data_IF_790895437735
#
_entry.id   IF_790895437735
#
_cell.length_a   1.000
_cell.length_b   1.000
_cell.length_c   1.000
_cell.angle_alpha   90.00
_cell.angle_beta   90.00
_cell.angle_gamma   90.00
#
_symmetry.space_group_name_H-M   'P 1'
#
loop_
_entity.id
_entity.type
_entity.pdbx_description
1 polymer ?
#
# COMPACT_ATOMS: atom_id res chain seq x y z
N UNK A 1 5.68 27.92 1.74
CA UNK A 1 6.22 26.55 1.73
C UNK A 1 5.27 25.73 2.57
N UNK A 2 4.82 24.19 1.38
CA UNK A 2 3.82 23.61 1.40
C UNK A 2 4.08 22.30 1.57
N UNK A 3 3.50 22.10 2.93
CA UNK A 3 3.51 20.52 3.53
C UNK A 3 2.87 19.70 2.38
N UNK A 4 3.16 18.56 1.84
CA UNK A 4 2.62 17.76 1.54
C UNK A 4 3.01 16.36 2.18
N UNK A 5 1.74 16.60 3.46
CA UNK A 5 1.12 15.43 4.22
C UNK A 5 0.81 14.54 3.23
N UNK A 6 1.91 13.29 2.91
CA UNK A 6 1.19 12.38 1.81
C UNK A 6 -0.68 11.73 2.78
N UNK A 7 -1.57 12.03 1.57
CA UNK A 7 -3.05 11.49 1.82
C UNK A 7 -2.93 10.43 3.22
N UNK A 8 -3.44 10.73 4.60
CA UNK A 8 -3.99 10.08 5.54
C UNK A 8 -5.30 9.80 5.32
N UNK A 9 -5.45 8.98 4.42
CA UNK A 9 -7.20 9.03 4.34
C UNK A 9 -8.20 8.42 6.11
N UNK A 10 -8.62 9.78 6.30
CA UNK A 10 -9.29 9.28 7.40
C UNK A 10 -11.10 10.62 6.34
N UNK A 11 -12.13 9.64 6.03
CA UNK A 11 -13.01 9.53 6.71
C UNK A 11 -13.61 8.19 6.66
N UNK A 12 -13.58 7.74 8.24
CA UNK A 12 -14.69 6.25 8.35
C UNK A 12 -14.42 5.40 7.30
N UNK A 13 -13.38 4.99 6.64
CA UNK A 13 -12.84 3.39 6.48
C UNK A 13 -13.53 2.34 7.46
N UNK A 14 -14.78 2.01 7.56
CA UNK A 14 -15.12 0.70 7.97
C UNK A 14 -14.74 -0.10 7.06
N UNK A 15 -14.28 -0.87 8.06
CA UNK A 15 -13.90 -2.26 7.09
C UNK A 15 -14.76 -2.82 6.71
N UNK A 16 -14.77 -3.74 5.47
CA UNK A 16 -15.54 -4.76 4.95
C UNK A 16 -15.24 -5.59 4.26
N UNK A 17 -16.40 -6.38 4.12
CA UNK A 17 -15.68 -7.52 3.20
C UNK A 17 -16.73 -7.33 1.43
N UNK A 18 -16.19 -7.54 0.46
CA UNK A 18 -16.46 -8.11 -0.80
C UNK A 18 -16.52 -8.90 -1.27
N UNK A 19 -17.60 -9.43 -1.65
CA UNK A 19 -17.86 -11.09 -2.51
C UNK A 19 -18.19 -10.31 -3.77
N UNK A 20 -17.39 -10.93 -4.81
CA UNK A 20 -17.67 -10.73 -6.18
C UNK A 20 -18.39 -11.97 -6.77
N UNK A 21 -18.93 -11.59 -7.85
CA UNK A 21 -19.83 -12.58 -8.67
C UNK A 21 -18.98 -13.71 -8.97
N UNK A 22 -18.15 -13.84 -9.04
CA UNK A 22 -17.15 -14.79 -9.63
C UNK A 22 -16.63 -16.03 -7.87
N UNK A 23 -17.36 -14.98 -6.65
CA UNK A 23 -17.23 -16.08 -5.42
C UNK A 23 -15.68 -15.82 -4.91
N UNK A 24 -14.68 -14.87 -5.44
CA UNK A 24 -14.00 -14.20 -4.46
C UNK A 24 -14.51 -13.03 -3.38
N UNK A 25 -13.46 -13.33 -2.67
CA UNK A 25 -13.59 -12.46 -1.13
C UNK A 25 -12.21 -11.55 -1.50
N UNK A 26 -13.31 -10.07 -0.95
CA UNK A 26 -11.44 -9.39 -0.16
C UNK A 26 -11.75 -8.21 0.78
N UNK A 27 -10.88 -8.19 1.42
CA UNK A 27 -11.11 -7.83 2.91
C UNK A 27 -10.64 -6.60 3.30
N UNK A 28 -11.12 -5.47 3.96
CA UNK A 28 -9.84 -4.49 4.06
C UNK A 28 -11.24 -3.31 4.28
N UNK A 29 -10.10 -2.18 4.23
CA UNK A 29 -10.82 -0.52 4.24
C UNK A 29 -11.62 -0.18 2.90
N UNK A 30 -12.40 -0.10 2.76
CA UNK A 30 -13.57 0.33 1.52
C UNK A 30 -14.03 1.64 1.15
N UNK A 31 -13.69 2.13 0.14
CA UNK A 31 -13.49 3.43 -0.15
C UNK A 31 -14.70 3.11 -1.79
N UNK A 32 -15.56 4.23 -2.22
CA UNK A 32 -15.56 4.19 -3.78
C UNK A 32 -15.22 5.45 -4.21
N UNK A 33 -14.85 5.50 -5.53
CA UNK A 33 -14.40 5.86 -6.34
C UNK A 33 -14.42 6.43 -8.11
N UNK A 34 -14.65 7.35 -8.56
CA UNK A 34 -15.17 7.34 -9.66
C UNK A 34 -14.21 7.05 -10.86
N UNK A 35 -13.07 7.08 -10.36
CA UNK A 35 -11.78 6.42 -11.58
C UNK A 35 -10.64 6.22 -10.67
N UNK A 36 -9.70 5.06 -11.41
CA UNK A 36 -8.17 4.19 -10.71
C UNK A 36 -7.57 5.72 -10.55
N UNK A 37 -7.55 6.99 -11.42
CA UNK A 37 -6.39 7.42 -11.30
C UNK A 37 -7.03 8.87 -10.57
N UNK A 38 -8.57 9.02 -10.06
CA UNK A 38 -9.58 10.32 -9.49
C UNK A 38 -9.07 9.65 -8.16
N UNK A 39 -8.28 9.44 -7.54
CA UNK A 39 -8.26 9.57 -5.81
C UNK A 39 -8.04 10.98 -4.98
N UNK A 40 -8.68 12.05 -5.96
CA UNK A 40 -8.33 13.48 -6.17
C UNK A 40 -10.22 14.15 -6.78
N UNK A 41 -10.82 14.62 -6.26
CA UNK A 41 -11.90 15.44 -6.83
C UNK A 41 -12.34 15.37 -8.24
N UNK A 42 -13.50 14.44 -7.96
CA UNK A 42 -14.15 14.16 -9.35
C UNK A 42 -14.25 15.96 -10.01
N UNK A 43 -14.79 16.05 -11.55
CA UNK A 43 -14.49 16.80 -12.34
C UNK A 43 -15.68 17.65 -11.60
N UNK A 44 -15.38 19.35 -11.74
CA UNK A 44 -16.37 20.18 -11.04
C UNK A 44 -17.40 20.66 -12.17
N UNK A 45 -18.51 20.51 -11.86
CA UNK A 45 -19.42 20.93 -13.17
C UNK A 45 -20.91 19.74 -13.74
N UNK A 46 -21.01 18.80 -12.69
CA UNK A 46 -23.01 18.10 -12.98
C UNK A 46 -23.29 18.03 -11.81
N UNK A 47 -24.77 18.68 -12.06
CA UNK A 47 -25.61 18.56 -10.80
C UNK A 47 -26.24 17.04 -10.98
N UNK A 48 -25.30 16.00 -11.21
CA UNK A 48 -25.82 14.75 -10.76
C UNK A 48 -24.53 14.48 -9.98
N UNK A 49 -24.29 14.27 -8.48
CA UNK A 49 -23.56 13.54 -7.75
C UNK A 49 -22.41 12.89 -8.23
N UNK A 50 -21.07 12.64 -8.27
CA UNK A 50 -20.24 12.08 -9.22
C UNK A 50 -20.57 10.51 -9.30
N UNK A 51 -21.07 9.97 -10.24
CA UNK A 51 -21.07 8.75 -10.24
C UNK A 51 -20.25 7.98 -9.78
N UNK A 52 -19.64 7.28 -8.76
CA UNK A 52 -18.76 6.25 -8.09
C UNK A 52 -18.93 4.86 -9.07
N UNK A 53 -18.13 4.50 -9.88
CA UNK A 53 -18.54 3.34 -10.98
C UNK A 53 -17.91 2.25 -10.11
N UNK A 54 -16.70 2.17 -9.17
CA UNK A 54 -15.62 2.01 -8.47
C UNK A 54 -15.34 1.37 -7.29
N UNK A 55 -15.37 0.78 -6.54
CA UNK A 55 -15.15 0.00 -5.31
C UNK A 55 -13.49 -0.16 -4.93
N UNK A 56 -12.57 0.74 -4.07
CA UNK A 56 -11.94 0.71 -3.61
C UNK A 56 -11.68 -0.40 -2.38
N UNK A 57 -11.54 -1.58 -2.40
CA UNK A 57 -10.45 -2.39 -1.12
C UNK A 57 -8.69 -2.12 -0.98
N UNK A 58 -8.76 -1.60 0.27
CA UNK A 58 -7.01 -1.88 1.37
C UNK A 58 -6.70 -2.42 1.76
N UNK A 59 -6.29 -3.22 2.05
CA UNK A 59 -5.76 -4.51 2.76
C UNK A 59 -4.96 -4.00 3.60
N UNK A 60 -4.02 -2.62 3.63
CA UNK A 60 -3.13 -2.05 3.80
C UNK A 60 -1.75 -3.38 2.99
N UNK A 61 -1.54 -4.43 2.43
CA UNK A 61 -0.63 -4.91 1.15
C UNK A 61 -1.14 -4.47 -0.17
N UNK A 62 -2.10 -4.13 -0.88
CA UNK A 62 -3.01 -4.23 -1.98
C UNK A 62 -4.27 -3.10 -1.91
N UNK A 63 -3.91 -2.40 -2.82
CA UNK A 63 -5.24 -2.09 -3.36
C UNK A 63 -5.95 -2.40 -4.49
N UNK A 64 -7.46 -2.73 -4.78
CA UNK A 64 -7.76 -3.57 -5.53
C UNK A 64 -8.91 -2.51 -5.92
N UNK A 65 -9.13 -2.57 -7.50
CA UNK A 65 -10.09 -1.41 -7.78
C UNK A 65 -11.09 -2.43 -8.52
N UNK A 66 -12.26 -2.05 -8.09
CA UNK A 66 -13.71 -3.42 -8.34
C UNK A 66 -14.13 -2.61 -9.38
N UNK A 67 -14.74 -2.56 -10.16
CA UNK A 67 -16.39 -2.15 -11.03
C UNK A 67 -17.12 -2.67 -9.94
N UNK A 68 -18.15 -1.60 -9.44
CA UNK A 68 -19.83 -2.45 -8.97
C UNK A 68 -20.31 -3.40 -9.67
N UNK A 69 -20.00 -3.67 -10.94
CA UNK A 69 -20.97 -4.18 -12.20
C UNK A 69 -20.36 -5.76 -11.66
N UNK A 70 -19.65 -6.12 -10.85
CA UNK A 70 -18.76 -7.34 -10.68
C UNK A 70 -19.24 -7.51 -9.12
N UNK A 71 -19.34 -6.49 -8.17
CA UNK A 71 -20.01 -6.85 -6.83
C UNK A 71 -21.34 -8.26 -6.54
N UNK A 72 -21.16 -9.13 -5.77
CA UNK A 72 -22.37 -9.56 -5.79
C UNK A 72 -22.95 -9.14 -4.70
N UNK A 73 -22.04 -9.20 -3.26
CA UNK A 73 -22.15 -8.45 -1.86
C UNK A 73 -21.21 -7.49 -1.08
N UNK A 74 -21.56 -6.67 -0.41
CA UNK A 74 -20.98 -5.91 0.15
C UNK A 74 -21.29 -6.28 1.82
N UNK A 75 -20.48 -6.61 2.75
CA UNK A 75 -20.59 -6.97 4.42
C UNK A 75 -19.37 -5.45 5.03
N UNK A 76 -20.50 -4.65 5.65
CA UNK A 76 -19.50 -3.85 6.22
C UNK A 76 -19.46 -4.14 7.60
N UNK A 77 -18.10 -3.59 8.22
CA UNK A 77 -17.81 -4.02 9.72
C UNK A 77 -17.57 -5.50 9.60
N UNK A 78 -17.86 -6.08 8.51
CA UNK A 78 -16.92 -7.64 8.72
C UNK A 78 -15.97 -7.75 8.57
N UNK A 79 -14.85 -6.51 8.84
CA UNK A 79 -13.36 -6.69 8.52
C UNK A 79 -12.43 -7.80 9.09
N UNK A 80 -12.81 -8.27 9.77
CA UNK A 80 -12.24 -9.34 10.74
C UNK A 80 -11.07 -8.40 11.76
N UNK A 81 -10.20 -9.82 12.30
CA UNK A 81 -9.43 -9.04 13.52
C UNK A 81 -8.60 -8.23 13.10
N UNK A 82 -8.29 -7.01 13.98
CA UNK A 82 -6.80 -6.41 13.81
C UNK A 82 -5.92 -6.99 13.69
N UNK A 83 -4.73 -7.16 12.93
CA UNK A 83 -4.20 -7.74 12.88
C UNK A 83 -2.98 -7.39 13.76
N UNK A 84 -2.53 -8.68 14.94
CA UNK A 84 -0.80 -8.06 16.11
C UNK A 84 -0.08 -6.95 15.32
N UNK A 85 0.45 -6.48 15.18
CA UNK A 85 1.81 -5.20 14.91
C UNK A 85 2.69 -5.07 15.98
N UNK A 86 3.90 -5.83 15.56
CA UNK A 86 5.32 -5.70 15.90
C UNK A 86 6.14 -4.99 15.09
N UNK A 87 6.73 -4.01 15.99
CA UNK A 87 7.70 -2.38 15.71
C UNK A 87 9.11 -3.13 15.82
N UNK A 88 9.33 -3.16 14.55
CA UNK A 88 11.28 -3.46 14.62
C UNK A 88 11.97 -1.44 14.70
N UNK A 89 12.55 -1.34 15.67
CA UNK A 89 13.21 0.11 15.02
C UNK A 89 14.61 -0.32 14.17
N UNK A 90 14.00 0.52 13.17
CA UNK A 90 14.79 1.09 12.28
C UNK A 90 15.56 2.58 11.95
N UNK A 91 16.21 2.89 11.55
CA UNK A 91 16.26 4.49 11.16
C UNK A 91 16.43 5.17 9.91
N UNK A 92 14.44 4.51 9.85
CA UNK A 92 13.87 5.12 8.42
C UNK A 92 14.12 6.35 7.92
N UNK A 93 14.67 6.80 6.92
CA UNK A 93 14.79 8.46 6.51
C UNK A 93 13.59 8.72 6.17
N UNK A 94 13.18 10.07 7.59
CA UNK A 94 11.89 10.65 6.69
C UNK A 94 12.05 11.89 5.57
N UNK A 95 13.25 12.32 5.56
CA UNK A 95 13.86 13.72 4.69
C UNK A 95 15.07 13.29 3.82
N UNK A 96 14.68 13.47 2.64
CA UNK A 96 16.06 13.45 2.11
C UNK A 96 15.44 13.01 0.58
N UNK A 97 16.54 12.21 -0.51
CA UNK A 97 16.55 12.04 -1.95
C UNK A 97 15.19 10.70 -1.90
N UNK A 98 14.21 11.11 -2.30
CA UNK A 98 12.72 10.58 -2.57
C UNK A 98 12.63 9.74 -3.85
N UNK A 99 12.45 8.75 -3.32
CA UNK A 99 11.92 7.43 -4.28
C UNK A 99 10.90 7.83 -5.29
N UNK A 100 10.71 8.60 -6.60
CA UNK A 100 9.11 8.55 -6.68
C UNK A 100 9.26 7.65 -7.85
N UNK A 101 10.18 7.32 -8.65
CA UNK A 101 9.83 5.97 -9.63
C UNK A 101 10.86 4.98 -9.16
N UNK A 102 10.49 3.79 -9.72
CA UNK A 102 11.37 3.00 -9.85
C UNK A 102 11.62 2.17 -10.87
N UNK A 103 12.61 2.34 -11.69
CA UNK A 103 13.16 1.63 -13.17
C UNK A 103 13.36 0.11 -12.80
N UNK A 104 13.62 -0.52 -14.20
CA UNK A 104 13.97 -1.85 -13.89
C UNK A 104 14.99 -2.12 -12.95
N UNK A 105 14.12 -3.14 -12.03
CA UNK A 105 15.01 -4.10 -11.00
C UNK A 105 16.43 -4.44 -11.35
N UNK A 106 18.00 -4.30 -11.03
CA UNK A 106 18.95 -4.79 -11.38
C UNK A 106 19.56 -5.96 -10.15
N UNK A 107 19.03 -5.49 -8.54
CA UNK A 107 18.83 -6.89 -7.77
C UNK A 107 18.84 -6.52 -6.32
N UNK A 108 18.25 -7.16 -5.77
CA UNK A 108 17.27 -7.38 -4.25
C UNK A 108 18.81 -8.15 -3.69
N UNK A 109 19.10 -7.89 -2.66
CA UNK A 109 19.67 -8.92 -1.84
C UNK A 109 18.47 -9.84 -0.84
N UNK A 110 18.80 -10.06 -0.14
CA UNK A 110 18.26 -10.99 1.28
C UNK A 110 17.94 -10.18 1.99
N UNK A 111 17.57 -10.82 3.18
CA UNK A 111 17.50 -9.40 4.20
C UNK A 111 18.80 -10.02 5.28
N UNK A 112 19.18 -9.72 6.06
CA UNK A 112 20.05 -9.88 7.37
C UNK A 112 19.78 -9.61 8.19
N UNK A 113 19.99 -10.93 9.51
CA UNK A 113 19.71 -10.68 10.71
C UNK A 113 19.09 -9.61 11.28
N UNK A 114 18.86 -8.10 11.25
CA UNK A 114 18.70 -7.30 11.09
C UNK A 114 17.05 -7.14 10.80
N UNK A 115 17.35 -7.65 9.70
CA UNK A 115 16.02 -7.37 8.29
C UNK A 115 16.13 -6.19 7.83
N UNK A 116 17.36 -5.89 7.06
CA UNK A 116 17.89 -4.74 6.07
C UNK A 116 18.26 -5.58 5.01
N UNK A 117 17.97 -5.06 3.81
CA UNK A 117 18.90 -5.83 2.65
C UNK A 117 19.24 -4.15 1.71
N UNK A 118 19.60 -4.53 0.78
CA UNK A 118 19.86 -3.48 -0.62
C UNK A 118 19.53 -3.91 -1.23
N UNK A 119 18.34 -2.72 -2.18
CA UNK A 119 17.49 -2.76 -3.47
C UNK A 119 18.06 -1.99 -4.35
N UNK A 120 18.57 -2.51 -5.40
CA UNK A 120 19.42 -2.24 -6.57
C UNK A 120 18.38 -1.51 -7.41
N UNK A 121 18.02 -0.42 -8.44
CA UNK A 121 17.32 -0.43 -9.53
C UNK A 121 17.98 1.11 -10.07
N UNK A 122 17.48 0.68 -11.37
CA UNK A 122 18.09 1.89 -12.85
C UNK A 122 17.07 2.86 -12.79
N UNK A 123 18.09 4.17 -12.49
CA UNK A 123 17.04 5.43 -12.79
C UNK A 123 17.59 5.79 -13.87
N UNK A 124 17.18 7.43 -14.31
CA UNK A 124 17.10 8.24 -15.64
C UNK A 124 18.39 8.48 -15.43
N UNK A 125 19.32 8.10 -14.38
CA UNK A 125 20.65 9.03 -14.09
C UNK A 125 21.76 7.97 -14.01
N UNK A 126 21.53 6.38 -13.97
CA UNK A 126 22.29 5.68 -13.79
C UNK A 126 21.51 4.35 -12.48
N UNK A 127 22.23 3.07 -12.25
CA UNK A 127 21.64 2.32 -10.85
C UNK A 127 21.98 3.28 -9.29
N UNK A 128 21.34 3.00 -8.98
CA UNK A 128 21.13 3.40 -7.49
C UNK A 128 20.82 2.47 -6.44
N UNK A 129 21.54 2.52 -5.53
CA UNK A 129 21.55 1.30 -4.12
C UNK A 129 20.26 1.80 -3.25
N UNK A 130 19.83 1.15 -2.86
CA UNK A 130 18.80 1.59 -1.43
C UNK A 130 19.02 1.01 -0.22
N UNK A 131 18.74 1.45 1.00
CA UNK A 131 19.22 0.26 1.36
C UNK A 131 17.95 0.42 2.47
N UNK A 132 17.24 -0.60 2.76
CA UNK A 132 15.86 -0.69 3.40
C UNK A 132 16.11 -1.85 4.77
N UNK A 133 14.98 -1.76 5.45
CA UNK A 133 15.02 -2.02 7.26
C UNK A 133 13.51 -2.62 7.30
N UNK A 134 12.94 -3.78 7.65
CA UNK A 134 11.42 -3.96 8.00
C UNK A 134 11.54 -2.96 9.23
N UNK A 135 10.31 -2.42 9.51
CA UNK A 135 9.78 -1.77 10.22
C UNK A 135 8.97 -1.81 11.26
N UNK A 136 7.98 -2.76 10.55
CA UNK A 136 6.31 -3.14 11.17
C UNK A 136 6.47 -4.38 11.05
N UNK A 137 6.54 -5.32 11.58
CA UNK A 137 5.78 -6.87 10.86
C UNK A 137 4.11 -7.15 11.11
N UNK A 138 3.56 -8.17 10.57
CA UNK A 138 2.43 -8.22 10.89
C UNK A 138 2.10 -9.73 10.03
N UNK A 139 1.22 -10.85 10.42
CA UNK A 139 0.85 -12.00 10.01
C UNK A 139 0.51 -11.73 8.48
N UNK A 140 0.02 -11.05 7.74
CA UNK A 140 0.09 -10.72 6.33
C UNK A 140 1.16 -9.93 5.71
N UNK A 141 1.70 -8.91 5.85
CA UNK A 141 2.26 -7.92 5.49
C UNK A 141 3.39 -7.65 6.32
N UNK A 142 4.73 -7.27 5.84
CA UNK A 142 5.52 -6.12 6.73
C UNK A 142 5.80 -5.38 5.90
N UNK A 143 5.77 -4.03 6.78
CA UNK A 143 6.61 -2.35 5.89
C UNK A 143 8.29 -2.42 5.87
N UNK A 144 8.61 -2.37 4.76
CA UNK A 144 9.69 -2.09 4.59
C UNK A 144 10.22 -0.59 4.27
N UNK A 145 10.39 -0.03 5.22
CA UNK A 145 11.12 1.46 4.96
C UNK A 145 12.53 1.56 4.44
N UNK A 146 12.78 2.45 3.71
CA UNK A 146 14.15 2.78 3.35
C UNK A 146 15.04 3.43 4.38
N UNK A 147 16.05 3.27 4.60
CA UNK A 147 17.54 4.01 5.45
C UNK A 147 17.86 4.97 4.86
N UNK A 148 18.40 4.75 3.74
CA UNK A 148 19.06 6.10 2.54
C UNK A 148 17.94 6.78 1.82
N UNK A 149 17.18 6.59 1.75
CA UNK A 149 15.88 7.09 0.94
C UNK A 149 14.64 7.16 1.59
N UNK A 150 13.96 8.35 0.91
CA UNK A 150 12.54 8.54 1.92
C UNK A 150 11.74 7.25 0.89
N UNK A 151 11.47 6.34 0.75
CA UNK A 151 10.68 5.50 0.28
C UNK A 151 10.49 4.16 1.21
N UNK A 152 8.70 4.21 1.14
CA UNK A 152 8.26 3.19 2.51
C UNK A 152 7.27 1.82 1.30
N UNK A 153 7.61 1.02 1.89
CA UNK A 153 6.41 0.23 0.83
C UNK A 153 6.06 -1.11 1.71
N UNK A 154 5.19 -2.26 1.48
CA UNK A 154 4.84 -3.12 1.97
C UNK A 154 5.13 -4.60 0.82
N UNK A 155 5.71 -5.38 1.98
CA UNK A 155 5.31 -7.14 0.95
C UNK A 155 4.74 -7.97 1.79
N UNK A 156 4.42 -9.10 1.65
CA UNK A 156 3.85 -10.38 2.17
C UNK A 156 4.85 -10.78 3.01
N UNK A 157 4.37 -10.98 4.62
CA UNK A 157 5.34 -11.85 5.63
C UNK A 157 5.65 -13.05 5.12
N UNK A 158 5.06 -13.74 4.15
CA UNK A 158 4.95 -15.13 3.49
C UNK A 158 6.63 -15.08 2.79
N UNK A 159 6.44 -13.57 1.95
CA UNK A 159 7.57 -13.65 0.96
C UNK A 159 9.36 -13.34 1.63
N UNK A 160 8.88 -13.16 3.17
CA UNK A 160 10.65 -13.24 3.87
C UNK A 160 10.63 -14.52 4.66
N UNK A 161 11.98 -15.03 4.30
CA UNK A 161 12.74 -16.66 4.68
C UNK A 161 12.30 -15.67 6.26
N UNK A 162 12.01 -17.56 6.86
CA UNK A 162 11.72 -17.42 8.01
C UNK A 162 12.16 -17.45 9.19
N UNK A 163 13.80 -17.77 8.49
CA UNK A 163 15.08 -17.79 9.25
C UNK A 163 15.68 -16.37 9.57
N UNK A 164 15.03 -15.24 8.96
CA UNK A 164 15.15 -14.18 9.48
C UNK A 164 14.18 -13.16 10.58
#
# INVERSE_FOLDING_TARGET
MWLVLGPSFAPGLLGAEVVLRDGRAYRGKLAEVPSVGGLGKGPPGDEIGPLTPIVLIDDDLRRCFISKRHLREVRQGEAGEVPEKFRIWQKALRIGPTVKSVGPVMKITEFDDFGRRIFTFNTTRGPVDVVQGITELTPQWARVESISHVWDMRIATSSIPQDI
#
